data_IF_860288693484
#
_entry.id   IF_860288693484
#
_cell.length_a   1.000
_cell.length_b   1.000
_cell.length_c   1.000
_cell.angle_alpha   90.00
_cell.angle_beta   90.00
_cell.angle_gamma   90.00
#
_symmetry.space_group_name_H-M   'P 1'
#
loop_
_entity.id
_entity.type
_entity.pdbx_description
1 polymer ?
#
# COMPACT_ATOMS: atom_id res chain seq x y z
N UNK A 1 -7.64 -5.24 -11.05
CA UNK A 1 -6.56 -3.41 -11.43
C UNK A 1 -7.88 -2.10 -11.08
N UNK A 2 -8.83 -1.97 -11.13
CA UNK A 2 -9.34 -0.93 -11.19
C UNK A 2 -9.62 -1.06 -9.26
N UNK A 3 -10.08 -1.84 -8.50
CA UNK A 3 -10.24 -2.06 -6.84
C UNK A 3 -8.63 -1.98 -6.23
N UNK A 4 -8.14 -2.09 -7.14
CA UNK A 4 -6.47 -1.99 -6.62
C UNK A 4 -6.12 -0.68 -6.90
N UNK A 5 -6.46 0.34 -7.53
CA UNK A 5 -5.75 1.21 -8.54
C UNK A 5 -5.37 2.27 -7.07
N UNK A 6 -6.34 2.89 -6.20
CA UNK A 6 -6.27 3.54 -5.29
C UNK A 6 -5.00 3.15 -4.49
N UNK A 7 -4.38 2.26 -4.44
CA UNK A 7 -2.99 1.92 -3.97
C UNK A 7 -1.88 1.88 -4.29
N UNK A 8 -1.83 2.28 -5.86
CA UNK A 8 -1.28 2.22 -6.48
C UNK A 8 -0.16 3.14 -7.05
N UNK A 9 1.22 3.29 -6.20
CA UNK A 9 2.42 4.32 -5.69
C UNK A 9 3.54 3.51 -6.62
N UNK A 10 4.49 4.42 -6.49
CA UNK A 10 6.51 3.73 -6.95
C UNK A 10 6.39 3.84 -5.50
N UNK A 11 6.02 2.70 -5.00
CA UNK A 11 6.29 2.45 -3.55
C UNK A 11 6.71 1.00 -3.41
N UNK A 12 7.89 0.83 -2.61
CA UNK A 12 8.13 -1.40 -2.83
C UNK A 12 7.24 -2.29 -2.20
N UNK A 13 5.89 -1.55 -1.62
CA UNK A 13 4.80 -2.87 -1.85
C UNK A 13 4.00 -2.98 -3.02
N UNK A 14 4.61 -2.42 -3.96
CA UNK A 14 3.70 -2.49 -5.15
C UNK A 14 4.41 -4.15 -5.59
N UNK A 15 5.94 -4.71 -5.48
CA UNK A 15 6.49 -6.11 -5.03
C UNK A 15 5.73 -7.25 -4.28
N UNK A 16 4.95 -6.52 -3.15
CA UNK A 16 3.95 -7.78 -2.15
C UNK A 16 2.54 -8.06 -3.00
N UNK A 17 2.46 -7.07 -3.62
CA UNK A 17 1.12 -7.44 -4.44
C UNK A 17 1.47 -8.93 -5.51
N UNK A 18 2.49 -8.33 -6.17
CA UNK A 18 2.76 -9.21 -7.60
C UNK A 18 3.28 -10.76 -6.76
N UNK A 19 4.59 -10.96 -5.67
CA UNK A 19 4.62 -11.63 -5.07
C UNK A 19 3.40 -12.49 -4.24
N UNK A 20 2.68 -11.99 -3.81
CA UNK A 20 1.12 -12.79 -3.67
C UNK A 20 0.86 -13.25 -4.26
N UNK A 21 0.59 -13.17 -5.79
CA UNK A 21 0.12 -13.21 -6.82
C UNK A 21 1.20 -14.48 -7.22
N UNK A 22 2.03 -14.72 -7.16
CA UNK A 22 3.12 -15.62 -6.96
C UNK A 22 2.70 -16.44 -5.94
N UNK A 23 2.92 -16.30 -4.24
CA UNK A 23 2.69 -17.03 -4.09
C UNK A 23 1.06 -17.77 -3.79
N UNK A 24 -0.07 -17.30 -4.64
CA UNK A 24 -1.24 -18.06 -4.95
C UNK A 24 -1.39 -18.76 -6.08
N UNK A 25 -0.31 -18.69 -6.62
CA UNK A 25 -0.23 -19.25 -7.93
C UNK A 25 0.64 -20.55 -8.16
N UNK A 26 1.86 -20.67 -7.16
CA UNK A 26 1.83 -21.63 -6.66
C UNK A 26 1.36 -22.50 -5.82
N UNK A 27 0.40 -22.34 -4.71
CA UNK A 27 -0.43 -23.12 -3.70
C UNK A 27 -1.51 -23.37 -4.82
N UNK A 28 -2.22 -22.38 -6.25
CA UNK A 28 -2.71 -23.41 -6.91
C UNK A 28 -2.04 -24.38 -7.56
N UNK A 29 -1.07 -24.49 -8.25
CA UNK A 29 -0.07 -25.74 -8.49
C UNK A 29 -0.06 -26.55 -7.65
N UNK A 30 0.32 -26.40 -6.52
CA UNK A 30 0.76 -26.93 -5.11
C UNK A 30 -0.24 -28.30 -5.22
N UNK A 31 -2.00 -27.77 -5.41
CA UNK A 31 -3.06 -29.23 -5.65
C UNK A 31 -2.36 -29.97 -6.64
N UNK A 32 -1.94 -29.53 -7.84
CA UNK A 32 -1.32 -30.53 -8.78
C UNK A 32 -0.20 -31.24 -8.29
N UNK A 33 0.51 -31.67 -7.13
CA UNK A 33 1.49 -31.85 -6.87
C UNK A 33 3.11 -31.06 -6.92
N UNK A 34 3.13 -30.15 -7.83
CA UNK A 34 4.35 -29.25 -8.29
C UNK A 34 4.54 -27.45 -7.68
N UNK A 35 6.16 -27.66 -7.26
CA UNK A 35 6.11 -26.24 -7.23
C UNK A 35 5.92 -25.58 -6.02
N UNK A 36 6.25 -26.35 -4.84
CA UNK A 36 5.74 -25.70 -3.59
C UNK A 36 6.95 -24.87 -3.14
N UNK A 37 8.24 -25.56 -3.43
CA UNK A 37 9.30 -25.48 -2.41
C UNK A 37 9.81 -24.13 -3.06
N UNK A 38 9.20 -23.43 -4.23
CA UNK A 38 9.32 -22.04 -4.42
C UNK A 38 9.27 -21.16 -4.03
N UNK A 39 8.20 -21.04 -3.19
CA UNK A 39 8.15 -20.32 -1.67
C UNK A 39 9.25 -19.87 -1.05
N UNK A 40 10.01 -20.79 -0.61
CA UNK A 40 11.38 -20.32 0.51
C UNK A 40 11.94 -19.18 -0.46
N UNK A 41 12.38 -19.46 -2.02
CA UNK A 41 13.55 -18.43 -2.46
C UNK A 41 12.18 -16.89 -2.66
N UNK A 42 11.25 -17.03 -2.76
CA UNK A 42 9.89 -15.96 -3.01
C UNK A 42 10.12 -15.15 -1.78
N UNK A 43 10.14 -16.00 -0.22
CA UNK A 43 9.70 -15.22 0.85
C UNK A 43 11.27 -14.87 1.14
N UNK A 44 12.80 -15.63 0.60
CA UNK A 44 13.69 -14.57 0.99
C UNK A 44 14.11 -13.36 -0.07
N UNK A 45 13.73 -13.57 -1.31
CA UNK A 45 13.64 -12.05 -1.94
C UNK A 45 12.62 -10.87 -1.36
N UNK A 46 11.26 -11.78 -0.84
CA UNK A 46 10.25 -10.74 -0.31
C UNK A 46 10.68 -9.81 0.69
N UNK A 47 12.07 -10.74 1.51
CA UNK A 47 12.24 -10.14 3.18
C UNK A 47 13.21 -9.20 2.87
N UNK A 48 14.02 -9.20 1.33
CA UNK A 48 14.59 -8.06 1.18
C UNK A 48 13.89 -6.85 0.49
N UNK A 49 12.90 -6.97 -0.04
CA UNK A 49 11.87 -6.18 -0.96
C UNK A 49 11.09 -4.84 0.14
N UNK A 50 10.33 -5.88 1.00
CA UNK A 50 9.77 -5.14 1.55
C UNK A 50 8.79 -6.04 2.69
N UNK A 51 8.36 -5.24 3.59
CA UNK A 51 7.93 -5.66 4.84
C UNK A 51 6.94 -6.43 4.55
N UNK A 52 5.68 -5.99 3.70
CA UNK A 52 4.79 -6.96 3.31
C UNK A 52 4.80 -8.47 3.23
N UNK A 53 6.53 -9.09 3.08
CA UNK A 53 6.40 -10.64 2.97
C UNK A 53 5.23 -11.30 4.28
N UNK A 54 4.88 -10.53 5.55
CA UNK A 54 4.09 -10.84 6.50
C UNK A 54 2.71 -11.24 5.92
N UNK A 55 2.10 -10.33 4.57
CA UNK A 55 0.63 -11.08 4.08
C UNK A 55 1.08 -12.64 3.41
N UNK A 56 2.19 -13.24 3.09
CA UNK A 56 2.45 -14.20 2.53
C UNK A 56 2.80 -15.05 3.41
N UNK A 57 2.83 -15.15 5.10
CA UNK A 57 2.49 -15.98 5.97
C UNK A 57 1.17 -15.92 6.13
N UNK A 58 0.26 -14.93 6.29
CA UNK A 58 -0.97 -14.78 5.99
C UNK A 58 -1.71 -15.53 5.28
N UNK A 59 -1.25 -15.86 3.76
CA UNK A 59 -1.48 -16.88 2.88
C UNK A 59 -1.60 -18.10 3.00
N UNK A 60 -0.15 -18.33 3.31
CA UNK A 60 0.62 -19.74 3.95
C UNK A 60 -0.65 -20.40 5.00
N UNK A 61 -0.57 -19.95 6.04
CA UNK A 61 -1.63 -19.86 6.78
C UNK A 61 -3.03 -20.47 7.11
N UNK A 62 -3.79 -19.35 5.89
CA UNK A 62 -5.16 -19.41 5.42
C UNK A 62 -5.07 -20.65 4.20
N UNK A 63 -4.02 -20.91 3.68
CA UNK A 63 -3.68 -22.21 3.44
C UNK A 63 -3.56 -23.32 4.33
N UNK A 64 -3.07 -23.65 4.89
CA UNK A 64 -2.65 -24.84 5.88
C UNK A 64 -3.94 -24.78 6.39
N UNK A 65 -4.57 -23.89 7.32
CA UNK A 65 -5.95 -24.17 7.82
C UNK A 65 -6.92 -24.36 7.12
N UNK A 66 -6.94 -23.82 5.56
CA UNK A 66 -7.96 -23.93 4.53
C UNK A 66 -7.83 -25.72 4.14
N UNK A 67 -6.52 -26.17 4.17
CA UNK A 67 -6.43 -28.30 3.02
C UNK A 67 -6.41 -28.78 4.46
N UNK A 68 -6.22 -28.32 5.55
CA UNK A 68 -6.73 -29.04 6.96
C UNK A 68 -7.91 -29.27 7.04
N UNK A 69 -8.83 -27.84 7.17
CA UNK A 69 -10.24 -28.10 7.06
C UNK A 69 -10.67 -29.28 5.80
N UNK A 70 -10.45 -28.97 4.58
CA UNK A 70 -11.01 -29.48 3.67
C UNK A 70 -10.55 -31.15 3.70
N UNK A 71 -9.11 -31.35 4.40
CA UNK A 71 -9.26 -33.17 4.71
C UNK A 71 -9.70 -33.59 6.09
N UNK A 72 -10.43 -32.73 6.76
CA UNK A 72 -11.00 -32.92 7.81
C UNK A 72 -12.63 -33.68 7.59
N UNK A 73 -13.18 -32.18 7.07
CA UNK A 73 -14.49 -32.65 6.14
C UNK A 73 -14.38 -33.64 4.72
N UNK A 74 -13.67 -34.14 4.51
CA UNK A 74 -13.94 -34.89 3.17
C UNK A 74 -14.00 -34.10 2.37
N UNK A 75 -13.04 -32.52 1.65
CA UNK A 75 -13.88 -32.16 0.63
C UNK A 75 -12.94 -32.56 -0.59
N UNK A 76 -13.72 -32.93 -1.54
CA UNK A 76 -13.52 -33.59 -2.81
C UNK A 76 -12.40 -33.06 -3.29
N UNK A 77 -10.76 -33.46 -3.82
CA UNK A 77 -9.77 -32.69 -4.34
C UNK A 77 -9.14 -32.44 -3.19
N UNK A 78 -9.26 -32.39 -1.58
CA UNK A 78 -8.37 -31.63 -0.86
C UNK A 78 -7.29 -32.57 -0.97
N UNK A 79 -5.52 -32.36 0.13
CA UNK A 79 -4.28 -32.57 -0.67
C UNK A 79 -4.23 -33.39 0.54
N UNK A 80 -4.89 -33.70 2.01
CA UNK A 80 -4.68 -35.07 2.34
C UNK A 80 -3.12 -34.14 3.61
N UNK A 81 -3.49 -35.21 4.94
CA UNK A 81 -2.89 -34.47 6.16
C UNK A 81 -0.92 -34.59 5.26
N UNK A 82 -0.82 -35.68 4.64
CA UNK A 82 0.37 -35.24 4.23
C UNK A 82 0.99 -34.30 3.33
N UNK A 83 -0.13 -33.63 2.68
CA UNK A 83 0.06 -32.50 1.92
C UNK A 83 0.06 -30.85 2.55
N UNK A 84 -1.19 -31.19 4.02
CA UNK A 84 -0.92 -30.31 5.00
C UNK A 84 0.41 -30.05 5.88
N UNK A 85 1.36 -31.10 6.33
CA UNK A 85 2.61 -31.07 6.16
C UNK A 85 3.53 -30.66 5.97
N UNK A 86 3.56 -31.32 4.26
CA UNK A 86 4.72 -30.24 3.08
C UNK A 86 4.62 -28.95 4.02
N UNK A 87 3.12 -28.02 3.33
CA UNK A 87 2.55 -26.88 3.61
C UNK A 87 3.18 -26.28 4.81
N UNK A 88 2.95 -26.68 6.15
CA UNK A 88 3.67 -26.61 7.45
C UNK A 88 5.27 -26.65 7.11
N UNK A 89 5.78 -27.51 6.87
CA UNK A 89 7.31 -27.83 6.30
C UNK A 89 7.60 -26.48 5.81
N UNK A 90 7.39 -26.21 4.69
CA UNK A 90 7.15 -24.90 3.91
C UNK A 90 7.32 -23.64 4.43
N UNK A 91 6.04 -23.66 4.78
CA UNK A 91 5.81 -22.26 5.68
C UNK A 91 7.57 -22.19 6.69
N UNK A 92 7.53 -23.10 7.48
CA UNK A 92 8.21 -23.04 9.08
C UNK A 92 9.75 -22.77 7.83
N UNK A 93 10.37 -23.67 6.85
CA UNK A 93 11.81 -23.52 6.74
C UNK A 93 11.41 -22.19 5.86
N UNK A 94 10.68 -21.38 5.35
CA UNK A 94 10.30 -20.18 4.57
C UNK A 94 10.43 -18.85 5.86
N UNK A 95 10.09 -18.94 7.40
CA UNK A 95 10.17 -18.24 8.13
C UNK A 95 11.73 -18.49 8.65
N UNK A 96 12.58 -19.72 8.28
CA UNK A 96 13.89 -19.70 8.73
C UNK A 96 15.00 -18.92 7.40
N UNK A 97 13.92 -19.03 6.58
CA UNK A 97 14.72 -18.28 5.19
C UNK A 97 14.63 -16.51 5.15
N UNK A 98 13.76 -16.09 5.73
CA UNK A 98 13.77 -14.73 6.12
C UNK A 98 14.86 -14.29 6.99
N UNK A 99 15.82 -15.03 8.10
CA UNK A 99 17.17 -14.61 8.08
C UNK A 99 17.64 -14.61 7.22
N UNK A 100 17.89 -14.78 5.95
CA UNK A 100 18.68 -14.16 5.17
C UNK A 100 18.30 -12.92 4.64
N UNK A 101 18.87 -11.65 5.25
CA UNK A 101 18.72 -9.94 4.91
C UNK A 101 19.69 -9.49 5.81
N UNK A 102 20.18 -8.21 5.17
CA UNK A 102 20.58 -7.53 6.35
C UNK A 102 20.29 -7.38 7.73
N UNK A 103 19.34 -7.00 8.02
CA UNK A 103 18.54 -7.23 9.54
C UNK A 103 18.38 -8.60 9.94
N UNK A 104 19.17 -9.80 9.78
CA UNK A 104 18.90 -11.13 10.18
C UNK A 104 17.44 -11.51 11.01
N UNK A 105 17.47 -11.49 12.01
CA UNK A 105 16.15 -11.82 12.90
C UNK A 105 15.28 -10.76 13.36
N UNK A 106 16.34 -9.79 13.60
CA UNK A 106 15.36 -8.47 13.46
C UNK A 106 13.77 -8.47 12.53
N UNK A 107 14.63 -8.57 11.41
CA UNK A 107 13.42 -8.59 10.28
C UNK A 107 11.91 -9.28 10.43
N UNK A 108 11.92 -10.09 11.79
CA UNK A 108 10.77 -10.81 11.85
C UNK A 108 9.65 -9.76 13.17
N UNK A 109 10.28 -8.76 13.90
CA UNK A 109 9.82 -7.99 15.16
C UNK A 109 9.16 -6.53 13.84
N UNK A 110 9.48 -6.35 12.67
CA UNK A 110 8.60 -4.99 11.97
C UNK A 110 7.16 -5.05 11.70
N UNK A 111 6.55 -6.29 11.42
CA UNK A 111 5.44 -6.30 11.42
C UNK A 111 4.53 -5.94 12.40
N UNK A 112 5.37 -6.23 13.52
CA UNK A 112 4.45 -6.31 15.08
C UNK A 112 5.05 -4.82 14.97
N UNK A 113 6.05 -4.48 15.35
CA UNK A 113 6.35 -3.25 15.35
C UNK A 113 5.18 -1.75 14.58
N UNK A 114 5.52 -2.07 13.20
CA UNK A 114 4.94 -1.21 12.64
C UNK A 114 2.91 -1.46 13.12
N UNK A 115 2.22 -2.53 13.11
CA UNK A 115 0.94 -2.48 13.46
C UNK A 115 0.61 -1.96 15.02
N UNK A 116 1.76 -1.93 15.61
CA UNK A 116 1.69 -0.92 17.29
C UNK A 116 1.92 0.43 16.83
N UNK A 117 2.54 0.86 16.15
CA UNK A 117 2.41 2.49 16.37
C UNK A 117 0.99 2.98 15.92
N UNK A 118 0.41 3.82 17.48
CA UNK A 118 -1.09 4.29 17.15
C UNK A 118 -0.97 5.34 16.10
N UNK A 119 0.08 6.34 16.36
CA UNK A 119 0.37 7.27 14.95
C UNK A 119 0.02 6.67 13.71
N UNK A 120 0.14 5.61 12.86
CA UNK A 120 0.04 4.96 12.26
C UNK A 120 -1.33 5.32 11.84
N UNK A 121 -2.24 4.08 12.73
CA UNK A 121 -3.72 3.94 12.80
C UNK A 121 -4.31 5.37 12.75
N UNK A 122 -3.77 6.51 13.11
CA UNK A 122 -4.99 7.55 13.91
C UNK A 122 -4.66 8.37 12.69
N UNK A 123 -3.31 8.44 12.23
CA UNK A 123 -3.36 9.81 10.94
C UNK A 123 -2.99 9.09 9.57
N UNK A 124 -2.97 8.24 9.35
CA UNK A 124 -2.24 7.41 8.22
C UNK A 124 -3.63 6.88 7.03
N UNK A 125 -4.36 7.58 6.41
CA UNK A 125 -5.98 7.28 5.83
C UNK A 125 -6.04 5.82 5.31
N UNK A 126 -4.74 5.21 4.90
CA UNK A 126 -4.33 3.73 4.75
C UNK A 126 -4.70 2.82 5.69
N UNK A 127 -4.46 3.12 6.87
CA UNK A 127 -4.76 2.59 7.72
C UNK A 127 -6.11 2.38 8.44
N UNK A 128 -7.21 3.25 8.03
CA UNK A 128 -8.20 3.11 8.75
C UNK A 128 -8.99 2.22 7.52
N UNK A 129 -10.38 2.04 8.14
CA UNK A 129 -11.56 1.26 7.37
C UNK A 129 -11.78 1.97 6.08
N UNK A 130 -12.08 1.63 5.43
CA UNK A 130 -12.38 2.38 4.06
C UNK A 130 -13.60 2.86 4.03
N UNK A 131 -13.82 4.21 3.62
CA UNK A 131 -14.94 4.94 3.63
C UNK A 131 -15.77 5.05 2.20
N UNK A 132 -17.01 4.60 2.45
CA UNK A 132 -17.37 4.15 1.18
C UNK A 132 -18.43 5.46 0.52
N UNK A 133 -18.78 6.46 1.38
CA UNK A 133 -19.04 7.82 1.05
C UNK A 133 -18.13 8.37 -0.56
N UNK A 134 -16.87 8.00 0.07
CA UNK A 134 -15.76 8.63 -1.16
C UNK A 134 -16.19 7.52 -2.41
N UNK A 135 -16.43 8.02 -3.38
CA UNK A 135 -16.87 7.06 -4.71
C UNK A 135 -15.39 6.48 -5.01
N UNK A 136 -14.24 6.77 -4.63
CA UNK A 136 -12.90 5.97 -5.04
C UNK A 136 -13.27 4.75 -4.81
N UNK A 137 -13.96 4.24 -3.49
CA UNK A 137 -14.02 2.92 -2.48
C UNK A 137 -14.90 1.74 -3.46
N UNK A 138 -15.94 2.78 -4.36
CA UNK A 138 -17.27 1.95 -5.12
C UNK A 138 -16.46 1.00 -5.66
N UNK A 139 -15.18 0.72 -6.11
CA UNK A 139 -14.53 -0.81 -7.27
C UNK A 139 -14.32 -1.63 -5.96
N UNK A 140 -13.99 -1.11 -4.74
CA UNK A 140 -13.73 -1.96 -3.73
C UNK A 140 -15.42 -3.07 -3.64
N UNK A 141 -15.96 -1.90 -2.97
CA UNK A 141 -17.59 -2.49 -2.57
C UNK A 141 -17.95 -3.59 -3.58
N UNK A 142 -18.11 -3.14 -5.02
CA UNK A 142 -18.96 -3.81 -6.11
C UNK A 142 -17.88 -4.57 -6.50
N UNK A 143 -16.70 -5.22 -5.85
CA UNK A 143 -15.77 -6.25 -5.66
C UNK A 143 -16.03 -7.14 -4.92
N UNK A 144 -16.34 -6.95 -3.93
CA UNK A 144 -17.00 -7.96 -2.60
C UNK A 144 -18.36 -8.09 -3.04
N UNK A 145 -19.04 -7.46 -3.26
CA UNK A 145 -20.87 -7.64 -4.09
C UNK A 145 -20.64 -8.59 -5.55
N UNK A 146 -19.66 -8.62 -6.04
CA UNK A 146 -19.60 -9.36 -7.00
C UNK A 146 -18.79 -10.66 -7.14
N UNK A 147 -18.16 -11.24 -5.68
CA UNK A 147 -17.33 -12.35 -5.10
C UNK A 147 -18.57 -12.97 -4.68
N UNK A 148 -19.55 -12.13 -3.73
CA UNK A 148 -20.56 -12.98 -2.64
C UNK A 148 -21.79 -12.94 -4.15
N UNK A 149 -22.11 -12.40 -4.83
CA UNK A 149 -23.40 -13.19 -6.12
C UNK A 149 -22.69 -13.81 -6.74
N UNK A 150 -21.56 -13.86 -7.43
CA UNK A 150 -21.19 -15.00 -8.12
C UNK A 150 -20.81 -16.36 -6.95
N UNK A 151 -20.66 -16.46 -5.84
CA UNK A 151 -20.29 -17.76 -5.02
C UNK A 151 -22.11 -18.17 -4.92
N UNK A 152 -22.77 -17.06 -4.41
CA UNK A 152 -24.28 -17.35 -3.77
C UNK A 152 -24.96 -17.95 -5.41
N UNK A 153 -25.08 -17.46 -6.36
CA UNK A 153 -25.66 -18.11 -7.85
C UNK A 153 -25.06 -18.74 -8.56
N UNK A 154 -23.78 -19.39 -8.10
CA UNK A 154 -23.06 -20.92 -8.99
C UNK A 154 -23.20 -21.97 -7.81
N UNK A 155 -24.05 -23.17 -8.42
CA UNK A 155 -23.39 -24.09 -8.11
C UNK A 155 -22.29 -24.69 -7.52
N UNK A 156 -21.09 -24.17 -7.77
CA UNK A 156 -19.53 -24.66 -7.14
C UNK A 156 -19.67 -23.95 -5.74
N UNK A 157 -19.19 -24.98 -5.37
CA UNK A 157 -19.14 -24.78 -3.59
C UNK A 157 -17.52 -23.80 -3.55
N UNK A 158 -17.28 -23.29 -2.58
CA UNK A 158 -16.52 -22.78 -2.11
C UNK A 158 -15.30 -23.86 -0.92
N UNK A 159 -14.33 -24.46 -1.51
CA UNK A 159 -13.82 -24.93 -0.23
C UNK A 159 -13.08 -24.19 0.67
N UNK A 160 -12.53 -24.64 1.92
CA UNK A 160 -11.98 -24.02 3.58
C UNK A 160 -11.12 -23.27 2.69
N UNK A 161 -10.56 -23.51 1.79
CA UNK A 161 -8.94 -22.81 1.61
C UNK A 161 -8.95 -21.28 0.41
N UNK A 162 -10.33 -21.41 -0.32
CA UNK A 162 -10.82 -20.74 -0.88
C UNK A 162 -11.61 -19.62 0.08
N UNK A 163 -12.55 -20.03 0.96
CA UNK A 163 -13.50 -19.32 2.15
C UNK A 163 -12.35 -18.40 2.83
N UNK A 164 -11.20 -19.33 3.28
CA UNK A 164 -10.64 -18.54 4.40
C UNK A 164 -9.20 -17.15 3.74
N UNK A 165 -9.18 -17.34 2.20
CA UNK A 165 -8.45 -16.57 1.66
C UNK A 165 -9.28 -15.35 1.74
N UNK A 166 -10.28 -15.47 1.11
CA UNK A 166 -11.25 -13.96 0.51
C UNK A 166 -11.79 -13.94 2.12
N UNK A 167 -12.26 -14.37 3.39
CA UNK A 167 -12.99 -13.98 4.11
C UNK A 167 -11.76 -13.29 4.85
N UNK A 168 -10.64 -14.19 5.24
CA UNK A 168 -9.42 -13.52 5.87
C UNK A 168 -8.94 -12.61 5.21
N UNK A 169 -8.65 -11.91 3.70
CA UNK A 169 -8.31 -10.57 3.14
C UNK A 169 -9.25 -9.47 3.12
N UNK A 170 -10.87 -9.73 3.00
CA UNK A 170 -11.60 -9.31 3.11
C UNK A 170 -11.92 -8.73 4.27
N UNK A 171 -11.70 -9.32 5.50
CA UNK A 171 -12.01 -8.80 6.70
C UNK A 171 -10.77 -7.98 6.84
N UNK A 172 -9.27 -7.97 6.31
CA UNK A 172 -7.93 -7.56 6.75
C UNK A 172 -8.19 -5.99 5.85
N UNK A 173 -8.94 -6.04 4.39
CA UNK A 173 -9.44 -4.62 3.71
C UNK A 173 -10.24 -4.36 4.51
N UNK A 174 -10.97 -4.58 5.26
CA UNK A 174 -12.91 -3.63 5.85
C UNK A 174 -11.56 -3.13 7.37
N UNK A 175 -10.87 -4.02 7.52
CA UNK A 175 -10.15 -3.39 8.82
C UNK A 175 -9.15 -2.08 8.28
N UNK A 176 -8.06 -2.51 7.39
CA UNK A 176 -7.65 -1.34 6.72
C UNK A 176 -7.48 -1.17 5.05
N UNK A 177 -8.05 -0.14 4.69
CA UNK A 177 -8.09 0.47 3.50
C UNK A 177 -6.33 -0.10 2.58
N UNK A 178 -5.41 -0.22 3.19
CA UNK A 178 -4.13 -1.07 2.25
C UNK A 178 -4.32 -2.36 1.95
N UNK A 179 -5.34 -2.77 2.89
CA UNK A 179 -5.19 -4.13 2.43
C UNK A 179 -6.48 -4.62 1.12
N UNK A 180 -6.92 -3.72 0.85
CA UNK A 180 -7.93 -3.81 -0.46
C UNK A 180 -7.39 -4.10 -2.02
N UNK A 181 -5.63 -4.04 -2.03
CA UNK A 181 -5.00 -4.76 -3.16
C UNK A 181 -5.17 -5.66 -3.30
N UNK A 182 -4.85 -6.35 -1.56
CA UNK A 182 -4.50 -7.70 -1.50
C UNK A 182 -5.71 -8.67 -1.54
N UNK A 183 -6.91 -8.35 -1.07
CA UNK A 183 -7.99 -8.81 -1.36
C UNK A 183 -8.18 -9.04 -2.98
N UNK A 184 -8.09 -7.95 -3.93
CA UNK A 184 -8.15 -7.91 -5.24
C UNK A 184 -7.52 -9.24 -5.47
N UNK A 185 -6.13 -9.64 -5.12
CA UNK A 185 -5.53 -10.38 -6.17
C UNK A 185 -6.13 -11.71 -5.12
N UNK A 186 -6.37 -12.02 -4.10
CA UNK A 186 -6.57 -13.16 -3.97
C UNK A 186 -8.16 -13.39 -4.54
N UNK A 187 -8.80 -12.96 -4.57
CA UNK A 187 -10.51 -12.92 -4.70
C UNK A 187 -10.48 -12.51 -6.27
N UNK A 188 -10.00 -11.99 -7.24
CA UNK A 188 -9.76 -12.51 -8.54
C UNK A 188 -9.90 -14.02 -8.97
N UNK A 189 -8.55 -15.09 -8.51
CA UNK A 189 -9.55 -16.09 -9.69
C UNK A 189 -10.43 -16.94 -9.25
N UNK A 190 -11.02 -16.34 -8.04
CA UNK A 190 -11.93 -17.06 -7.14
C UNK A 190 -13.02 -16.63 -7.96
N UNK A 191 -13.33 -14.97 -7.66
CA UNK A 191 -14.60 -14.79 -9.03
C UNK A 191 -14.16 -15.47 -10.61
N UNK A 192 -13.60 -15.52 -10.90
CA UNK A 192 -13.40 -15.97 -12.24
C UNK A 192 -14.14 -17.10 -12.68
N UNK A 193 -13.64 -18.23 -11.23
CA UNK A 193 -13.95 -19.28 -10.99
C UNK A 193 -15.82 -19.23 -11.05
N UNK A 194 -16.25 -18.94 -10.12
CA UNK A 194 -17.99 -19.04 -9.72
C UNK A 194 -18.36 -17.92 -11.09
N UNK A 195 -17.57 -17.27 -11.67
CA UNK A 195 -18.63 -16.69 -12.81
C UNK A 195 -17.94 -17.96 -14.17
N UNK A 196 -17.28 -18.16 -14.60
CA UNK A 196 -16.95 -19.60 -15.13
C UNK A 196 -18.08 -20.68 -14.97
N UNK A 197 -18.28 -21.18 -14.17
CA UNK A 197 -18.98 -21.92 -13.24
C UNK A 197 -20.64 -21.76 -13.77
N UNK A 198 -20.64 -20.04 -13.38
CA UNK A 198 -21.86 -19.43 -13.32
C UNK A 198 -22.69 -19.33 -14.82
N UNK A 199 -21.45 -19.15 -15.61
CA UNK A 199 -21.85 -19.05 -17.41
C UNK A 199 -22.56 -20.31 -17.97
N UNK A 200 -21.32 -21.30 -17.47
CA UNK A 200 -21.48 -22.80 -18.18
C UNK A 200 -22.42 -23.09 -17.92
N UNK A 201 -22.97 -22.85 -16.48
CA UNK A 201 -24.21 -23.75 -16.12
C UNK A 201 -25.43 -23.22 -16.66
N UNK A 202 -25.31 -21.66 -17.37
CA UNK A 202 -26.21 -21.35 -18.35
C UNK A 202 -25.96 -21.69 -19.55
N UNK A 203 -25.63 -22.26 -20.13
CA UNK A 203 -25.55 -22.89 -21.39
C UNK A 203 -24.03 -22.30 -22.44
N UNK A 204 -23.28 -20.82 -21.41
CA UNK A 204 -22.19 -20.33 -22.21
C UNK A 204 -20.58 -21.20 -21.50
N UNK A 205 -20.29 -21.89 -22.79
CA UNK A 205 -18.98 -22.71 -22.45
C UNK A 205 -17.78 -21.41 -23.46
N UNK A 206 -16.69 -21.25 -22.64
CA UNK A 206 -15.70 -20.46 -23.33
C UNK A 206 -15.07 -21.63 -23.77
N UNK A 207 -14.31 -21.83 -24.66
CA UNK A 207 -13.63 -22.56 -24.98
C UNK A 207 -11.74 -22.10 -25.03
N UNK A 208 -10.77 -22.15 -24.49
CA UNK A 208 -9.75 -21.63 -24.41
C UNK A 208 -8.87 -21.20 -25.75
N UNK A 209 -8.91 -20.45 -26.12
CA UNK A 209 -8.07 -20.20 -27.55
C UNK A 209 -6.74 -20.92 -27.67
N UNK A 210 -6.34 -22.10 -28.01
CA UNK A 210 -5.17 -22.68 -28.35
C UNK A 210 -4.34 -22.10 -29.23
N UNK A 211 -5.04 -21.74 -29.92
CA UNK A 211 -3.77 -21.01 -31.18
C UNK A 211 -4.09 -19.67 -31.34
N UNK A 212 -3.46 -18.70 -31.58
CA UNK A 212 -3.18 -17.08 -31.58
C UNK A 212 -3.38 -17.21 -33.13
N UNK A 213 -4.51 -16.57 -33.70
CA UNK A 213 -4.62 -16.19 -35.36
C UNK A 213 -4.06 -15.39 -35.81
N UNK A 214 -3.62 -15.45 -36.67
CA UNK A 214 -2.52 -14.08 -37.17
C UNK A 214 -3.16 -12.78 -37.17
N UNK A 215 -4.71 -13.02 -36.67
CA UNK A 215 -5.46 -11.58 -37.13
C UNK A 215 -5.07 -11.09 -35.41
N UNK A 216 -5.56 -12.11 -34.44
CA UNK A 216 -5.05 -12.15 -32.96
C UNK A 216 -3.74 -11.32 -32.37
N UNK A 217 -3.02 -12.44 -33.09
CA UNK A 217 -1.26 -11.98 -33.02
C UNK A 217 -1.31 -10.45 -33.58
N UNK A 218 -1.86 -10.30 -34.57
CA UNK A 218 -1.82 -8.18 -35.04
C UNK A 218 -2.81 -7.56 -33.48
N UNK A 219 -4.09 -8.22 -33.56
CA UNK A 219 -4.61 -7.62 -32.28
C UNK A 219 -4.06 -7.20 -31.02
N UNK A 220 -3.25 -8.00 -30.98
CA UNK A 220 -2.42 -8.59 -29.46
C UNK A 220 -1.44 -7.17 -29.69
N UNK A 221 -0.51 -7.35 -30.71
CA UNK A 221 0.47 -6.66 -30.97
C UNK A 221 -0.14 -4.58 -31.24
N UNK A 222 -1.26 -4.82 -31.77
CA UNK A 222 -1.86 -3.61 -31.93
C UNK A 222 -2.23 -3.30 -30.50
N UNK A 223 -2.66 -3.89 -29.86
CA UNK A 223 -2.95 -3.57 -28.02
C UNK A 223 -1.62 -3.17 -27.23
N UNK A 224 -0.46 -3.81 -27.40
CA UNK A 224 0.82 -4.10 -26.96
C UNK A 224 1.34 -2.70 -27.07
N UNK A 225 1.23 -2.42 -28.86
CA UNK A 225 2.00 -1.07 -29.11
C UNK A 225 1.22 0.42 -28.58
N UNK A 226 -0.15 -0.43 -28.62
CA UNK A 226 -1.18 1.13 -27.69
C UNK A 226 -0.73 1.68 -26.33
N UNK A 227 -0.92 0.51 -25.63
CA UNK A 227 -0.42 0.38 -24.39
C UNK A 227 1.03 1.07 -23.70
N UNK A 228 2.49 0.46 -24.99
CA UNK A 228 3.59 1.15 -24.80
C UNK A 228 3.44 2.17 -25.37
N UNK A 229 2.34 2.63 -26.26
CA UNK A 229 2.76 4.33 -26.75
C UNK A 229 1.79 5.27 -26.01
N UNK A 230 1.15 4.35 -25.00
CA UNK A 230 0.73 4.88 -23.85
C UNK A 230 0.96 5.65 -22.85
N UNK A 231 2.08 4.13 -22.49
CA UNK A 231 3.00 4.64 -21.30
C UNK A 231 4.40 5.62 -21.91
N UNK A 232 4.83 5.27 -22.75
CA UNK A 232 5.61 6.54 -23.53
C UNK A 232 5.19 7.69 -23.11
N UNK A 233 3.80 7.84 -23.69
CA UNK A 233 2.76 9.28 -23.84
C UNK A 233 3.10 9.50 -22.09
N UNK A 234 2.78 9.12 -22.01
CA UNK A 234 2.76 9.33 -20.05
C UNK A 234 3.70 9.84 -19.50
N UNK A 235 5.17 8.70 -19.73
CA UNK A 235 6.26 8.95 -19.12
C UNK A 235 6.70 10.41 -19.79
N UNK A 236 6.87 10.46 -20.84
CA UNK A 236 7.26 11.88 -21.70
C UNK A 236 6.54 13.21 -21.37
N UNK A 237 4.97 12.65 -21.70
CA UNK A 237 4.02 13.95 -21.20
C UNK A 237 4.43 14.26 -19.13
N UNK A 238 4.36 13.57 -18.85
CA UNK A 238 5.26 13.43 -17.17
C UNK A 238 6.40 14.13 -17.13
N UNK A 239 7.22 13.80 -18.01
CA UNK A 239 8.69 14.63 -17.70
C UNK A 239 8.48 16.12 -18.48
N UNK A 240 7.62 16.71 -19.06
CA UNK A 240 7.93 18.28 -19.42
C UNK A 240 7.45 18.83 -18.23
N UNK A 241 8.24 20.02 -17.84
CA UNK A 241 8.69 20.72 -16.62
C UNK A 241 7.74 21.19 -16.37
N UNK A 242 6.76 21.82 -17.48
CA UNK A 242 5.48 22.67 -17.27
C UNK A 242 4.48 22.22 -16.71
N UNK A 243 4.24 20.81 -17.32
CA UNK A 243 3.12 19.88 -16.89
C UNK A 243 3.21 19.49 -15.42
N UNK A 244 4.65 18.77 -14.91
CA UNK A 244 5.07 18.25 -13.83
C UNK A 244 4.95 19.15 -12.77
N UNK A 245 5.27 20.75 -12.92
CA UNK A 245 5.25 22.05 -12.17
C UNK A 245 3.78 22.06 -11.46
N UNK A 246 2.95 22.37 -12.81
CA UNK A 246 1.10 22.74 -12.15
C UNK A 246 0.62 21.41 -11.34
N UNK A 247 1.44 20.51 -11.81
CA UNK A 247 0.61 18.95 -10.93
C UNK A 247 1.42 19.52 -9.41
N UNK A 248 2.31 19.44 -9.00
CA UNK A 248 3.50 19.39 -7.80
C UNK A 248 2.63 20.36 -7.13
N UNK A 249 2.32 21.86 -7.58
CA UNK A 249 1.94 22.86 -7.14
C UNK A 249 0.62 22.49 -6.37
N UNK A 250 -0.17 21.94 -7.09
CA UNK A 250 -1.03 21.28 -6.15
C UNK A 250 -1.28 20.51 -5.10
N UNK A 251 -0.14 20.04 -4.47
CA UNK A 251 0.27 19.11 -3.67
C UNK A 251 1.41 19.11 -2.99
N UNK A 252 2.20 19.95 -3.38
CA UNK A 252 4.03 20.26 -2.59
C UNK A 252 3.80 21.88 -2.71
N UNK A 253 4.33 22.12 -1.92
CA UNK A 253 4.60 23.26 -1.35
C UNK A 253 6.46 23.89 -2.14
N UNK A 254 5.94 24.18 -3.58
CA UNK A 254 6.97 24.61 -4.60
C UNK A 254 7.20 25.73 -4.83
N UNK A 255 5.91 26.81 -4.35
CA UNK A 255 6.06 28.44 -4.17
C UNK A 255 6.96 28.63 -2.95
N UNK A 256 6.58 28.06 -1.89
CA UNK A 256 7.21 28.32 -0.68
C UNK A 256 8.51 27.83 -0.64
N UNK A 257 9.47 26.97 -1.17
CA UNK A 257 10.41 26.13 -1.11
C UNK A 257 11.09 27.28 -2.18
N UNK A 258 10.83 28.20 -2.96
CA UNK A 258 10.93 29.06 -4.27
C UNK A 258 11.56 29.95 -3.39
N UNK A 259 10.48 30.75 -2.70
CA UNK A 259 10.73 31.73 -1.11
C UNK A 259 11.85 31.05 -0.62
N UNK A 260 12.13 30.42 0.51
CA UNK A 260 12.87 29.51 0.91
C UNK A 260 14.15 29.28 0.54
N UNK A 261 14.26 29.13 -0.87
CA UNK A 261 15.81 29.26 -1.63
C UNK A 261 16.08 30.96 -1.91
N UNK A 262 15.59 31.26 -2.17
CA UNK A 262 15.65 33.16 -2.60
C UNK A 262 16.24 33.88 -1.42
N UNK A 263 15.26 33.99 -0.32
CA UNK A 263 15.49 34.46 0.88
C UNK A 263 16.33 33.82 1.66
N UNK A 264 16.26 32.40 1.73
CA UNK A 264 17.80 32.11 2.70
C UNK A 264 16.97 32.74 4.37
N UNK A 265 15.97 32.67 5.23
CA UNK A 265 15.94 32.87 5.98
C UNK A 265 16.66 31.89 7.10
N UNK A 266 17.01 32.40 8.15
CA UNK A 266 17.86 31.41 8.81
C UNK A 266 17.38 30.55 9.99
N UNK A 267 18.20 28.90 10.00
CA UNK A 267 17.76 28.24 11.40
C UNK A 267 17.15 27.17 11.04
N UNK A 268 16.56 26.22 12.39
CA UNK A 268 16.10 25.07 12.23
C UNK A 268 14.46 24.80 11.87
N UNK A 269 14.52 23.90 10.36
CA UNK A 269 13.15 24.20 9.86
C UNK A 269 11.92 23.30 10.65
N UNK A 270 10.68 23.32 10.95
CA UNK A 270 9.85 22.51 11.03
C UNK A 270 8.89 22.17 9.96
N UNK A 271 8.37 21.39 9.73
CA UNK A 271 7.33 21.43 8.07
C UNK A 271 7.10 20.43 8.16
N UNK A 272 5.67 20.74 7.59
CA UNK A 272 4.73 19.44 7.46
C UNK A 272 5.11 18.11 6.89
N UNK A 273 4.84 17.17 7.81
CA UNK A 273 5.25 15.51 7.27
C UNK A 273 4.37 15.48 5.79
N UNK A 274 3.40 15.80 5.14
CA UNK A 274 3.33 15.36 3.99
C UNK A 274 4.33 16.03 2.84
N UNK A 275 5.59 17.15 3.37
CA UNK A 275 6.05 17.85 2.42
C UNK A 275 7.61 17.67 2.87
N UNK A 276 7.91 16.95 3.94
CA UNK A 276 9.70 16.51 4.45
C UNK A 276 9.96 16.02 2.87
N UNK A 277 9.48 15.10 2.39
CA UNK A 277 10.55 14.19 1.45
C UNK A 277 11.03 15.40 0.10
N UNK A 278 9.55 16.30 -0.14
CA UNK A 278 9.80 16.97 -1.00
C UNK A 278 11.26 18.10 -0.68
N UNK A 279 10.47 19.05 0.40
CA UNK A 279 12.06 19.93 0.84
C UNK A 279 12.42 18.96 1.36
N UNK A 280 13.57 18.29 1.41
CA UNK A 280 14.72 17.50 1.45
C UNK A 280 15.09 17.25 0.23
N UNK A 281 14.57 16.99 -1.04
CA UNK A 281 15.11 17.51 -2.12
C UNK A 281 15.17 18.81 -2.89
N UNK A 282 14.60 19.51 -2.27
CA UNK A 282 14.19 21.03 -2.79
C UNK A 282 15.36 22.27 -2.29
N UNK A 283 15.58 21.60 -1.30
CA UNK A 283 16.17 22.74 -0.07
C UNK A 283 16.88 21.54 0.81
N UNK A 284 18.34 21.01 0.10
CA UNK A 284 19.33 19.92 1.17
C UNK A 284 20.03 20.71 1.72
N UNK A 285 19.61 21.78 2.03
CA UNK A 285 21.21 22.98 3.05
C UNK A 285 19.52 23.23 4.39
N UNK A 286 18.47 22.74 4.28
CA UNK A 286 17.47 22.77 5.18
C UNK A 286 17.02 21.13 6.06
N UNK A 287 17.55 20.97 6.97
CA UNK A 287 17.17 19.47 7.51
C UNK A 287 15.66 19.77 8.04
N UNK A 288 14.76 18.41 7.30
CA UNK A 288 13.69 18.47 7.60
C UNK A 288 13.70 17.88 8.91
N UNK A 289 12.33 18.15 9.60
CA UNK A 289 11.84 17.88 10.83
C UNK A 289 11.16 16.59 11.10
N UNK A 290 10.72 16.49 10.00
CA UNK A 290 9.61 14.77 10.07
C UNK A 290 9.32 14.77 7.93
N UNK A 291 9.49 13.25 7.91
CA UNK A 291 9.20 12.78 6.14
C UNK A 291 8.11 11.36 6.37
N UNK A 292 7.81 11.72 5.25
CA UNK A 292 6.76 10.33 5.12
C UNK A 292 7.56 8.90 5.88
N UNK A 293 8.65 8.61 5.94
CA UNK A 293 8.80 7.31 6.96
C UNK A 293 9.01 7.29 7.84
N UNK A 294 7.56 6.92 8.64
CA UNK A 294 6.77 7.12 10.14
C UNK A 294 7.67 5.91 11.02
N UNK A 295 7.91 4.65 10.29
CA UNK A 295 8.63 3.91 10.94
C UNK A 295 9.97 4.23 11.45
N UNK A 296 10.53 5.41 11.20
CA UNK A 296 11.76 6.11 12.03
C UNK A 296 11.41 6.61 13.22
N UNK A 297 10.55 7.35 13.11
CA UNK A 297 9.75 8.27 14.03
C UNK A 297 8.61 7.56 15.45
N UNK A 298 8.05 6.55 15.31
CA UNK A 298 7.63 5.79 16.29
C UNK A 298 6.75 7.01 17.22
N UNK A 299 6.75 6.89 18.25
CA UNK A 299 5.56 8.02 19.41
C UNK A 299 5.87 9.49 19.14
N UNK A 300 6.82 9.53 18.88
CA UNK A 300 7.41 10.99 18.61
C UNK A 300 6.62 12.04 17.54
N UNK A 301 5.51 10.72 16.60
CA UNK A 301 4.39 11.66 15.84
C UNK A 301 3.43 11.97 16.70
N UNK A 302 3.07 11.82 17.63
CA UNK A 302 2.49 12.51 18.53
C UNK A 302 2.39 13.83 19.11
N UNK A 303 3.27 13.66 19.44
CA UNK A 303 4.41 15.32 19.55
C UNK A 303 4.23 16.53 18.72
N UNK A 304 4.55 15.33 17.32
CA UNK A 304 4.52 16.27 15.96
C UNK A 304 3.29 16.57 15.75
N UNK A 305 2.22 15.44 15.89
CA UNK A 305 0.75 15.71 15.27
C UNK A 305 0.25 16.73 16.02
N UNK A 306 0.43 17.16 17.64
CA UNK A 306 0.21 17.81 18.47
C UNK A 306 0.24 19.03 18.63
N UNK A 307 1.40 19.12 18.08
CA UNK A 307 2.16 20.50 17.81
C UNK A 307 1.38 21.58 16.08
N UNK A 308 1.64 20.21 15.14
CA UNK A 308 1.35 20.93 13.87
C UNK A 308 -0.32 21.13 14.06
N UNK A 309 -1.14 20.40 14.84
CA UNK A 309 -2.94 21.20 14.70
C UNK A 309 -3.03 21.89 16.02
N UNK A 310 -1.53 22.52 16.55
CA UNK A 310 -1.77 23.89 17.17
C UNK A 310 -2.51 23.29 18.66
N UNK A 311 -2.11 22.03 18.89
CA UNK A 311 -2.87 22.08 20.49
C UNK A 311 -1.39 22.44 21.24
N UNK A 312 -2.03 21.97 23.03
CA UNK A 312 -1.12 23.20 24.22
C UNK A 312 0.49 22.08 24.14
N UNK A 313 1.31 23.33 24.08
CA UNK A 313 2.55 22.43 24.69
C UNK A 313 3.02 23.06 22.77
N UNK A 314 2.50 23.87 21.96
CA UNK A 314 3.17 23.91 20.93
C UNK A 314 4.40 24.69 20.56
N UNK A 315 4.40 25.33 21.27
CA UNK A 315 5.27 26.63 21.52
C UNK A 315 6.85 25.86 22.55
N UNK A 316 6.72 25.35 23.16
CA UNK A 316 7.73 24.45 24.36
C UNK A 316 8.38 23.67 23.24
N UNK A 317 7.48 22.39 21.94
CA UNK A 317 7.78 21.89 21.46
C UNK A 317 8.77 22.65 19.92
N UNK A 318 8.35 23.62 19.98
CA UNK A 318 9.08 24.82 19.02
C UNK A 318 10.44 25.26 19.29
N UNK A 319 10.20 25.67 20.89
CA UNK A 319 11.59 25.62 21.57
C UNK A 319 12.47 25.28 21.69
N UNK A 320 12.00 24.17 22.45
CA UNK A 320 12.94 22.55 22.68
C UNK A 320 13.41 22.58 21.64
N UNK A 321 13.40 22.39 20.35
CA UNK A 321 14.14 22.27 19.14
C UNK A 321 14.95 23.71 18.64
N UNK A 322 14.79 24.46 18.88
CA UNK A 322 15.19 25.70 18.71
C UNK A 322 14.80 25.99 17.04
N UNK A 323 13.28 25.97 16.74
CA UNK A 323 13.04 25.73 15.41
C UNK A 323 12.55 27.72 15.30
N UNK A 324 13.33 28.06 13.74
CA UNK A 324 13.27 29.48 13.68
C UNK A 324 12.67 29.71 11.92
N UNK A 325 12.12 28.78 11.65
CA UNK A 325 11.41 28.25 10.57
C UNK A 325 10.19 27.32 10.39
N UNK A 326 9.33 27.75 9.93
CA UNK A 326 8.16 26.80 9.96
C UNK A 326 7.43 27.09 8.77
N UNK A 327 6.87 25.80 8.30
CA UNK A 327 6.80 25.08 6.60
C UNK A 327 5.40 24.45 6.81
N UNK A 328 3.96 25.13 7.15
CA UNK A 328 3.16 23.99 7.35
C UNK A 328 1.98 24.53 6.40
N UNK A 329 0.64 23.57 6.54
CA UNK A 329 -0.40 24.02 5.91
C UNK A 329 -1.09 25.20 5.84
N UNK A 330 -1.27 26.36 4.65
CA UNK A 330 -1.84 27.32 5.40
C UNK A 330 -3.08 27.52 6.64
N UNK A 331 -4.26 26.66 6.37
CA UNK A 331 -5.19 26.39 7.00
C UNK A 331 -4.56 25.69 8.14
N UNK A 332 -3.72 25.00 8.75
CA UNK A 332 -2.93 24.04 9.39
C UNK A 332 -3.22 24.77 10.89
N UNK A 333 -3.48 24.47 11.96
CA UNK A 333 -3.65 24.54 13.27
C UNK A 333 -2.50 25.16 13.67
N UNK A 334 -1.39 24.89 13.87
CA UNK A 334 0.11 25.36 13.61
C UNK A 334 0.00 26.97 13.31
N UNK A 335 -0.43 27.12 11.64
CA UNK A 335 0.01 28.48 11.26
C UNK A 335 -1.41 29.26 11.91
N UNK A 336 -2.43 28.83 12.23
CA UNK A 336 -3.11 29.58 13.12
C UNK A 336 -2.93 30.52 14.52
N UNK A 337 -1.84 29.16 15.17
CA UNK A 337 -1.10 29.87 15.82
C UNK A 337 -0.30 31.16 15.93
N UNK A 338 0.29 30.43 15.15
CA UNK A 338 1.24 31.00 14.45
C UNK A 338 1.38 32.81 13.68
N UNK A 339 0.07 33.15 13.38
CA UNK A 339 -0.38 34.33 13.09
C UNK A 339 -0.93 35.35 13.85
N UNK A 340 -0.69 35.14 15.33
CA UNK A 340 -1.63 35.56 16.12
C UNK A 340 -0.60 35.62 17.19
N UNK A 341 0.48 34.74 17.09
CA UNK A 341 1.96 35.23 17.75
C UNK A 341 2.64 35.94 17.19
N UNK A 342 3.11 37.20 18.51
CA UNK A 342 4.00 38.34 18.02
C UNK A 342 5.16 38.02 18.27
N UNK A 343 6.12 36.17 18.86
CA UNK A 343 7.01 36.16 18.23
C UNK A 343 7.39 35.86 16.85
N UNK A 344 6.87 35.56 15.96
CA UNK A 344 6.93 35.02 14.59
C UNK A 344 6.34 35.84 13.36
N UNK A 345 6.83 35.81 12.90
CA UNK A 345 6.42 36.60 11.21
C UNK A 345 5.96 35.93 10.33
N UNK A 346 4.30 36.17 9.61
CA UNK A 346 4.26 35.72 8.58
C UNK A 346 5.31 35.70 7.73
N UNK A 347 6.46 35.29 6.79
CA UNK A 347 6.84 35.59 5.80
C UNK A 347 7.01 35.15 4.19
N UNK A 348 5.93 33.95 3.56
CA UNK A 348 5.41 33.96 2.82
C UNK A 348 4.00 32.76 3.00
N UNK A 349 2.92 32.92 2.24
CA UNK A 349 1.85 32.13 1.95
C UNK A 349 1.11 32.39 0.63
N UNK A 350 0.67 31.25 0.29
CA UNK A 350 -0.24 30.78 -0.84
C UNK A 350 -0.84 29.85 -0.35
N UNK A 351 -2.37 29.64 -1.04
CA UNK A 351 -3.55 28.74 -0.85
C UNK A 351 -3.07 27.65 -0.26
N UNK A 352 -1.94 27.04 -0.42
CA UNK A 352 -1.34 25.46 0.09
C UNK A 352 -0.75 25.41 1.66
N UNK A 353 0.46 26.56 1.52
CA UNK A 353 1.84 26.69 2.40
C UNK A 353 1.34 27.95 2.98
N UNK A 354 2.25 27.92 4.32
CA UNK A 354 2.15 29.29 4.69
C UNK A 354 3.83 28.95 5.47
N UNK A 355 5.03 30.27 5.44
CA UNK A 355 6.07 30.20 5.90
C UNK A 355 6.11 31.31 6.62
N UNK A 356 6.20 30.79 8.07
CA UNK A 356 6.69 31.41 9.34
C UNK A 356 8.46 31.42 9.86
N UNK A 357 8.80 33.08 10.13
CA UNK A 357 10.33 33.28 10.43
C UNK A 357 9.71 33.51 11.76
N UNK A 358 10.88 33.20 13.02
CA UNK A 358 10.48 33.36 14.52
C UNK A 358 11.53 35.25 14.35
N UNK A 359 10.79 35.87 15.09
CA UNK A 359 11.79 37.12 15.31
C UNK A 359 12.72 36.99 16.55
N UNK A 360 13.66 37.52 16.07
CA UNK A 360 14.74 37.32 16.98
C UNK A 360 14.69 38.76 18.00
N UNK A 361 14.28 39.30 19.38
CA UNK A 361 14.30 40.10 20.14
C UNK A 361 15.14 40.04 20.31
#
# INVERSE_FOLDING_TARGET
>A
AITAAVFWSPRPQMFSFVLSAVVLYVLWRYRNGRGLWLIVPIMVLWGNLHAGYSIGFILLAGAIAGEALNTLTGVEGAVGWRGVGKLILVTAVSAVALLVNPYGADILRVPFETVNIGALQAFIVEWQSPDFHNRQMWPFAAFVLAVLGAAGASQRRFNWTDFLLVAGTAFLSFYAARNIATFAVVATPILTQHLDALLTERGWTFHPVKFVSPRMGLLNAALVVIIGLAALLQVVGGSLPRITRAEYSRSLPVLAAEYINAERPAGPMFNSYNWGGYLMFTLPDYPVFVDGRTDLYGDFLNVYYNTTNGGDGWRETLDEYGINLVVVEAGGGLARNLRVDTGWRLAYEDDLAAVFVREIS
#
